data_IF_134271106569
#
_entry.id   IF_134271106569
#
_cell.length_a   1.000
_cell.length_b   1.000
_cell.length_c   1.000
_cell.angle_alpha   90.00
_cell.angle_beta   90.00
_cell.angle_gamma   90.00
#
_symmetry.space_group_name_H-M   'P 1'
#
loop_
_entity.id
_entity.type
_entity.pdbx_description
1 polymer ?
#
# COMPACT_ATOMS: atom_id res chain seq x y z
N UNK A 1 -55.93 9.36 88.92
CA UNK A 1 -55.51 8.51 88.54
C UNK A 1 -55.53 8.51 87.29
N UNK A 2 -55.07 9.69 86.64
CA UNK A 2 -55.66 9.67 85.10
C UNK A 2 -54.65 8.99 83.91
N UNK A 3 -55.72 8.32 83.47
CA UNK A 3 -55.09 7.23 81.45
C UNK A 3 -55.09 8.61 80.59
N UNK A 4 -53.84 8.69 80.33
CA UNK A 4 -53.45 9.56 79.14
C UNK A 4 -53.33 8.06 77.89
N UNK A 5 -54.33 8.69 77.15
CA UNK A 5 -54.10 7.85 75.66
C UNK A 5 -53.62 8.25 74.60
N UNK A 6 -52.49 7.65 74.16
CA UNK A 6 -51.97 7.64 73.15
C UNK A 6 -52.26 7.49 71.67
N UNK A 7 -52.63 8.34 71.10
CA UNK A 7 -53.15 8.25 69.57
C UNK A 7 -51.55 8.18 68.54
N UNK A 8 -51.92 7.01 68.35
CA UNK A 8 -50.83 6.18 67.02
C UNK A 8 -51.36 7.50 65.81
N UNK A 9 -50.31 8.10 65.15
CA UNK A 9 -50.16 8.51 63.60
C UNK A 9 -49.78 7.21 63.02
N UNK A 10 -50.49 6.85 61.99
CA UNK A 10 -49.72 5.91 60.73
C UNK A 10 -49.30 7.21 59.78
N UNK A 11 -48.20 7.30 59.58
CA UNK A 11 -46.99 7.63 58.59
C UNK A 11 -47.71 6.74 57.99
N UNK A 12 -48.13 6.73 56.45
CA UNK A 12 -47.85 6.19 54.91
C UNK A 12 -46.76 6.74 54.41
N UNK A 13 -45.71 6.05 53.66
CA UNK A 13 -45.08 6.25 53.15
C UNK A 13 -45.18 5.08 51.50
N UNK A 14 -45.92 6.33 50.73
CA UNK A 14 -45.51 5.73 49.28
C UNK A 14 -44.24 6.22 48.52
N UNK A 15 -43.80 4.53 48.76
CA UNK A 15 -42.58 4.50 47.66
C UNK A 15 -43.31 4.68 46.00
N UNK A 16 -42.42 6.08 45.86
CA UNK A 16 -43.01 6.57 44.43
C UNK A 16 -41.48 5.80 43.30
N UNK A 17 -41.93 4.06 43.41
CA UNK A 17 -40.97 3.77 41.91
C UNK A 17 -40.47 4.61 40.80
N UNK A 18 -39.70 5.46 40.42
CA UNK A 18 -39.10 6.29 40.14
C UNK A 18 -38.36 5.14 38.39
N UNK A 19 -39.04 4.45 37.89
CA UNK A 19 -38.37 3.72 36.72
C UNK A 19 -37.42 4.74 35.70
N UNK A 20 -36.39 4.58 35.59
CA UNK A 20 -35.58 5.16 35.33
C UNK A 20 -35.40 4.02 34.05
N UNK A 21 -36.13 4.46 32.93
CA UNK A 21 -35.90 4.34 31.38
C UNK A 21 -34.40 4.85 31.12
N UNK A 22 -33.90 3.85 31.34
CA UNK A 22 -32.34 4.22 30.53
C UNK A 22 -31.99 3.80 29.36
N UNK A 23 -32.62 4.97 28.52
CA UNK A 23 -32.02 4.93 27.11
C UNK A 23 -30.50 4.99 27.17
N UNK A 24 -30.35 3.25 26.78
CA UNK A 24 -29.27 2.60 26.49
C UNK A 24 -29.21 3.50 24.98
N UNK A 25 -28.40 4.70 24.45
CA UNK A 25 -28.37 4.91 23.02
C UNK A 25 -27.54 3.68 22.79
N UNK A 26 -27.78 2.67 22.17
CA UNK A 26 -26.97 1.79 21.11
C UNK A 26 -26.62 2.66 20.06
N UNK A 27 -25.51 2.62 19.75
CA UNK A 27 -24.94 3.23 18.49
C UNK A 27 -25.24 2.27 17.26
N UNK A 28 -26.63 2.55 17.35
CA UNK A 28 -26.74 1.60 15.34
C UNK A 28 -25.88 2.54 14.35
N UNK A 29 -24.45 0.99 14.30
CA UNK A 29 -24.10 0.93 13.06
C UNK A 29 -25.01 1.78 12.30
N UNK A 30 -24.38 2.64 11.63
CA UNK A 30 -24.99 3.20 10.32
C UNK A 30 -24.91 2.17 9.24
N UNK A 31 -25.77 1.39 8.97
CA UNK A 31 -25.80 0.63 7.79
C UNK A 31 -25.45 1.12 6.46
N UNK A 32 -24.72 0.78 6.10
CA UNK A 32 -23.66 0.53 4.86
C UNK A 32 -24.82 1.49 3.72
N UNK A 33 -24.50 2.70 3.31
CA UNK A 33 -25.44 3.11 1.88
C UNK A 33 -24.96 2.77 0.58
N UNK A 34 -25.64 1.75 -0.26
CA UNK A 34 -24.98 1.39 -1.47
C UNK A 34 -25.25 2.30 -2.62
N UNK A 35 -26.16 3.58 -2.72
CA UNK A 35 -26.31 4.60 -3.51
C UNK A 35 -25.63 5.39 -2.87
N UNK A 36 -24.85 5.54 -2.09
CA UNK A 36 -23.84 7.00 -1.84
C UNK A 36 -22.19 6.79 -2.78
N UNK A 37 -22.12 7.79 -3.62
CA UNK A 37 -20.85 7.66 -4.48
C UNK A 37 -19.37 7.25 -4.16
N UNK A 38 -19.00 6.33 -4.83
CA UNK A 38 -17.51 6.13 -4.08
C UNK A 38 -16.96 7.21 -4.70
N UNK A 39 -15.97 6.75 -3.55
CA UNK A 39 -14.82 7.79 -3.07
C UNK A 39 -13.37 6.97 -3.85
N UNK A 40 -12.99 7.27 -5.14
CA UNK A 40 -11.82 6.77 -6.07
C UNK A 40 -10.61 7.65 -5.39
N UNK A 41 -9.61 6.65 -4.97
CA UNK A 41 -8.53 7.14 -4.30
C UNK A 41 -7.36 6.10 -5.15
N UNK A 42 -6.73 7.39 -5.54
CA UNK A 42 -5.31 6.64 -6.52
C UNK A 42 -4.28 7.25 -6.24
N UNK A 43 -3.05 7.00 -6.45
CA UNK A 43 -1.64 7.66 -6.33
C UNK A 43 -1.27 9.01 -7.41
N UNK A 44 -0.35 9.52 -7.29
CA UNK A 44 -0.32 10.92 -7.97
C UNK A 44 0.97 10.37 -9.11
N UNK A 45 0.56 11.12 -10.18
CA UNK A 45 1.18 10.60 -11.26
C UNK A 45 2.96 9.92 -11.52
N UNK A 46 3.92 10.70 -10.20
CA UNK A 46 4.87 10.57 -10.29
C UNK A 46 5.41 8.74 -9.55
N UNK A 47 3.80 7.99 -9.18
CA UNK A 47 4.07 6.70 -8.23
C UNK A 47 4.04 5.91 -9.61
N UNK A 48 5.17 5.00 -9.32
CA UNK A 48 5.25 3.79 -10.49
C UNK A 48 4.27 2.85 -9.93
N UNK A 49 3.25 2.34 -8.80
CA UNK A 49 2.08 1.62 -8.62
C UNK A 49 1.04 1.87 -9.01
N UNK A 50 0.69 3.71 -9.78
CA UNK A 50 -0.06 3.89 -9.97
C UNK A 50 0.20 3.70 -11.46
N UNK A 51 1.25 3.96 -12.44
CA UNK A 51 1.96 3.24 -13.37
C UNK A 51 1.33 1.97 -13.67
N UNK A 52 1.81 1.57 -12.89
CA UNK A 52 1.87 -0.24 -12.76
C UNK A 52 0.34 -0.61 -12.70
N UNK A 53 -0.54 -0.66 -11.87
CA UNK A 53 -2.18 -0.50 -11.81
C UNK A 53 -3.10 0.00 -13.04
N UNK A 54 -2.80 0.78 -13.20
CA UNK A 54 -3.64 1.54 -14.21
C UNK A 54 -3.21 1.00 -15.60
N UNK A 55 -1.68 0.63 -15.97
CA UNK A 55 -1.85 -0.11 -17.03
C UNK A 55 -2.46 -1.87 -16.65
N UNK A 56 -2.02 -2.86 -15.95
CA UNK A 56 -2.25 -3.68 -15.78
C UNK A 56 -4.37 -3.80 -15.63
N UNK A 57 -5.10 -2.76 -14.65
CA UNK A 57 -6.12 -2.29 -14.99
C UNK A 57 -6.77 -1.74 -16.05
N UNK A 58 -5.83 -1.77 -17.36
CA UNK A 58 -6.30 -1.07 -18.47
C UNK A 58 -6.99 0.40 -18.44
N UNK A 59 -7.26 0.83 -16.96
CA UNK A 59 -7.36 2.54 -16.89
C UNK A 59 -6.48 3.16 -17.94
N UNK A 60 -4.84 3.17 -17.58
CA UNK A 60 -4.27 3.66 -18.82
C UNK A 60 -4.20 3.12 -20.18
N UNK A 61 -4.57 3.28 -21.34
CA UNK A 61 -4.19 2.59 -22.78
C UNK A 61 -3.33 3.71 -23.67
N UNK A 62 -2.77 2.76 -24.23
CA UNK A 62 -1.64 3.26 -24.87
C UNK A 62 -2.06 3.15 -26.39
N UNK A 63 -2.39 3.95 -27.16
CA UNK A 63 -3.43 3.71 -28.85
C UNK A 63 -2.34 4.84 -29.82
N UNK A 64 -1.78 4.66 -30.57
CA UNK A 64 -1.39 5.64 -32.20
C UNK A 64 -0.43 6.11 -31.28
N UNK A 65 0.82 5.60 -30.57
CA UNK A 65 2.20 5.61 -29.59
C UNK A 65 1.57 7.26 -28.85
N UNK A 66 0.53 7.43 -28.87
CA UNK A 66 -0.34 8.65 -27.07
C UNK A 66 -0.54 7.54 -26.28
N UNK A 67 -0.37 7.43 -24.76
CA UNK A 67 -0.75 7.21 -23.58
C UNK A 67 -1.57 8.08 -23.17
N UNK A 68 -2.63 7.32 -22.86
CA UNK A 68 -3.80 8.15 -22.11
C UNK A 68 -4.26 7.67 -20.81
N UNK A 69 -4.15 8.21 -19.53
CA UNK A 69 -5.00 7.86 -18.57
C UNK A 69 -6.00 8.13 -18.33
N UNK A 70 -7.39 7.17 -18.02
CA UNK A 70 -8.36 7.55 -18.42
C UNK A 70 -8.98 7.81 -16.79
N UNK A 71 -8.01 8.27 -15.96
CA UNK A 71 -8.61 7.72 -14.04
C UNK A 71 -9.82 9.09 -14.29
N UNK A 72 -10.31 8.43 -13.33
CA UNK A 72 -12.05 9.11 -13.27
C UNK A 72 -12.05 10.78 -12.88
N UNK A 73 -12.72 11.69 -13.21
CA UNK A 73 -12.53 12.89 -12.64
C UNK A 73 -13.28 13.07 -11.02
N UNK A 74 -11.87 14.04 -10.67
CA UNK A 74 -12.52 14.17 -9.24
C UNK A 74 -11.86 12.49 -8.16
N UNK A 75 -11.72 11.77 -8.68
CA UNK A 75 -10.08 10.81 -7.85
C UNK A 75 -9.47 11.67 -7.12
N UNK A 76 -9.28 11.40 -5.48
CA UNK A 76 -8.18 12.05 -4.89
C UNK A 76 -6.87 11.57 -5.09
N UNK A 77 -5.92 12.19 -5.30
CA UNK A 77 -4.79 11.47 -5.62
C UNK A 77 -3.58 11.99 -4.52
N UNK A 78 -2.62 10.95 -4.38
CA UNK A 78 -1.39 11.13 -3.08
C UNK A 78 -0.33 10.48 -3.64
N UNK A 79 0.68 11.29 -2.89
CA UNK A 79 2.24 11.12 -3.15
C UNK A 79 2.70 10.61 -2.20
N UNK A 80 2.12 9.49 -1.39
CA UNK A 80 2.53 8.39 -0.82
C UNK A 80 1.33 7.27 -0.33
N UNK A 81 1.97 6.14 0.10
CA UNK A 81 1.27 4.72 -0.05
C UNK A 81 0.05 4.97 1.52
N UNK A 82 1.21 5.27 2.51
CA UNK A 82 0.01 5.78 3.96
C UNK A 82 -1.00 6.81 3.64
N UNK A 83 -0.85 7.85 2.68
CA UNK A 83 -2.11 8.81 2.21
C UNK A 83 -3.10 8.30 2.01
N UNK A 84 -2.90 7.31 1.20
CA UNK A 84 -3.95 6.23 0.67
C UNK A 84 -4.37 5.37 1.53
N UNK A 85 -3.60 4.66 2.43
CA UNK A 85 -4.50 4.19 3.76
C UNK A 85 -5.11 4.95 4.55
N UNK A 86 -4.71 6.25 4.85
CA UNK A 86 -5.52 6.73 5.52
C UNK A 86 -6.53 7.76 4.99
N UNK A 87 -6.82 7.91 3.78
CA UNK A 87 -7.97 8.58 3.07
C UNK A 87 -8.91 6.78 3.12
N UNK A 88 -8.88 5.85 2.64
CA UNK A 88 -9.52 4.75 2.65
C UNK A 88 -10.09 4.40 4.05
N UNK A 89 -9.21 4.27 5.16
CA UNK A 89 -9.45 4.27 6.24
C UNK A 89 -10.59 4.98 6.58
N UNK A 90 -10.43 6.61 6.32
CA UNK A 90 -11.11 7.25 6.90
C UNK A 90 -12.87 7.89 6.20
N UNK A 91 -12.78 6.57 4.90
CA UNK A 91 -14.37 6.87 4.40
C UNK A 91 -14.54 5.37 4.11
N UNK A 92 -15.90 4.85 4.48
CA UNK A 92 -16.26 3.43 4.21
C UNK A 92 -16.59 3.53 2.58
N UNK A 93 -16.97 4.59 1.80
CA UNK A 93 -16.97 4.27 0.21
C UNK A 93 -16.30 4.33 -0.42
N UNK A 94 -14.82 4.60 -0.03
CA UNK A 94 -13.70 4.61 -0.57
C UNK A 94 -13.01 3.35 -1.29
N UNK A 95 -12.53 3.51 -2.41
CA UNK A 95 -11.54 2.30 -3.21
C UNK A 95 -10.12 3.03 -3.22
N UNK A 96 -9.06 2.26 -2.67
CA UNK A 96 -7.74 2.53 -2.79
C UNK A 96 -7.53 1.42 -3.53
N UNK A 97 -5.75 1.63 -3.64
CA UNK A 97 -4.79 0.29 -4.36
C UNK A 97 -3.48 0.69 -3.39
N UNK A 98 -2.71 0.04 -3.03
CA UNK A 98 -1.07 -0.45 -2.21
C UNK A 98 -0.66 -1.59 -2.47
N UNK A 99 0.91 -1.32 -2.08
CA UNK A 99 1.46 -2.57 -2.05
C UNK A 99 1.06 -3.89 -1.32
N UNK A 100 1.19 -4.68 -1.68
CA UNK A 100 0.60 -5.97 -0.36
C UNK A 100 1.31 -6.21 0.52
N UNK A 101 2.88 -5.62 0.67
CA UNK A 101 3.80 -5.24 1.76
C UNK A 101 3.66 -4.28 2.73
N UNK A 102 2.63 -3.44 2.36
CA UNK A 102 2.07 -2.12 2.73
C UNK A 102 1.43 -2.24 3.53
N UNK A 103 0.39 -3.43 3.73
CA UNK A 103 -0.62 -3.69 4.48
C UNK A 103 -0.63 -3.81 5.86
N UNK A 104 -1.75 -3.34 6.29
CA UNK A 104 -1.96 -2.68 7.81
C UNK A 104 -3.46 -3.17 8.11
N UNK A 105 -3.48 -3.55 9.32
CA UNK A 105 -4.92 -3.63 9.93
C UNK A 105 -5.92 -2.78 9.75
N UNK A 106 -5.39 -1.54 9.34
CA UNK A 106 -6.31 -0.18 8.97
C UNK A 106 -7.34 -0.39 8.27
N UNK A 107 -7.01 -1.36 7.03
CA UNK A 107 -7.74 -1.18 5.61
C UNK A 107 -8.31 -3.11 5.90
N UNK A 108 -9.31 -3.15 4.97
CA UNK A 108 -9.33 -4.55 4.27
C UNK A 108 -9.18 -4.59 2.70
N UNK A 109 -8.30 -5.98 2.12
CA UNK A 109 -8.24 -6.10 0.75
C UNK A 109 -9.71 -6.69 0.14
N UNK A 110 -9.68 -6.41 -1.09
CA UNK A 110 -10.88 -7.14 -1.89
C UNK A 110 -10.12 -8.11 -2.67
N UNK A 111 -10.92 -9.43 -2.98
CA UNK A 111 -10.61 -10.29 -3.96
C UNK A 111 -10.52 -9.97 -5.51
N UNK A 112 -10.15 -9.91 -6.23
CA UNK A 112 -9.87 -9.44 -7.53
C UNK A 112 -10.22 -11.02 -8.44
N UNK A 113 -11.44 -11.02 -9.05
CA UNK A 113 -11.93 -12.39 -9.78
C UNK A 113 -11.82 -13.60 -9.07
N UNK A 114 -12.27 -13.15 -7.30
CA UNK A 114 -11.97 -14.51 -6.48
C UNK A 114 -10.69 -14.73 -6.17
N UNK A 115 -9.84 -14.01 -6.50
CA UNK A 115 -8.55 -14.49 -5.92
C UNK A 115 -8.02 -13.62 -4.94
N UNK A 116 -7.18 -13.88 -3.61
CA UNK A 116 -6.85 -13.03 -2.89
C UNK A 116 -5.22 -12.65 -3.07
N UNK A 117 -4.87 -11.21 -2.75
CA UNK A 117 -3.28 -10.75 -2.86
C UNK A 117 -2.47 -11.47 -2.29
N UNK A 118 -2.10 -12.84 -2.00
CA UNK A 118 -1.45 -14.02 -1.76
C UNK A 118 -0.14 -14.45 -2.69
N UNK A 119 1.18 -14.44 -1.73
CA UNK A 119 2.34 -15.33 -2.52
C UNK A 119 1.37 -15.76 -3.74
N UNK A 120 0.81 -16.64 -3.03
CA UNK A 120 0.18 -18.06 -4.36
C UNK A 120 0.39 -17.97 -4.93
N UNK A 121 -0.81 -17.18 -4.62
CA UNK A 121 -1.94 -16.52 -6.08
C UNK A 121 -1.18 -15.23 -7.23
N UNK A 122 -0.23 -15.07 -6.74
CA UNK A 122 0.65 -14.15 -7.47
C UNK A 122 1.60 -15.16 -8.27
N UNK A 123 2.35 -15.79 -7.62
CA UNK A 123 2.95 -17.20 -8.12
C UNK A 123 2.62 -18.06 -9.34
N UNK A 124 1.72 -18.48 -9.12
CA UNK A 124 0.70 -19.30 -9.66
C UNK A 124 -0.20 -18.59 -11.18
N UNK A 125 -0.10 -16.82 -10.63
CA UNK A 125 -0.85 -16.54 -11.82
C UNK A 125 -2.35 -16.23 -12.02
N UNK A 126 -3.04 -16.72 -10.46
CA UNK A 126 -4.45 -16.57 -10.49
C UNK A 126 -4.73 -14.88 -9.96
N UNK A 127 -3.77 -14.57 -8.80
CA UNK A 127 -4.02 -12.89 -8.57
C UNK A 127 -2.93 -12.21 -9.82
N UNK A 128 -3.80 -11.47 -11.24
CA UNK A 128 -2.91 -11.03 -11.94
C UNK A 128 -2.21 -9.15 -11.69
N UNK A 129 -2.39 -9.07 -10.88
CA UNK A 129 -2.10 -7.70 -10.05
C UNK A 129 -1.24 -7.36 -9.49
N UNK A 130 0.47 -7.69 -9.88
CA UNK A 130 1.28 -7.59 -9.82
C UNK A 130 2.62 -7.17 -10.25
N UNK A 131 3.68 -6.96 -9.88
CA UNK A 131 4.72 -5.80 -10.75
C UNK A 131 6.21 -5.98 -9.96
N UNK A 132 7.39 -6.07 -10.90
CA UNK A 132 8.69 -6.26 -9.97
C UNK A 132 9.55 -4.54 -9.45
N UNK A 133 9.46 -5.01 -8.28
CA UNK A 133 10.47 -4.10 -7.64
C UNK A 133 11.65 -3.85 -7.74
N UNK A 134 12.30 -2.92 -8.38
CA UNK A 134 13.48 -2.50 -9.50
C UNK A 134 14.30 -1.43 -8.63
N UNK A 135 15.71 -1.93 -8.68
CA UNK A 135 16.84 -0.92 -7.98
C UNK A 135 17.16 -0.37 -9.41
N UNK A 136 17.40 0.35 -9.36
CA UNK A 136 17.39 1.28 -10.92
C UNK A 136 19.52 1.66 -10.66
N UNK A 137 20.18 2.08 -11.61
CA UNK A 137 21.38 1.95 -11.58
C UNK A 137 22.58 2.46 -13.00
N UNK A 138 23.67 3.28 -12.93
CA UNK A 138 23.75 3.50 -14.04
C UNK A 138 24.93 2.34 -14.56
N UNK A 139 25.71 2.68 -15.69
CA UNK A 139 26.08 1.03 -15.83
C UNK A 139 27.75 1.41 -14.92
N UNK A 140 28.31 2.31 -14.76
CA UNK A 140 29.26 2.75 -14.26
C UNK A 140 28.99 3.31 -12.62
N UNK A 141 28.82 2.67 -11.88
CA UNK A 141 28.23 2.93 -10.46
C UNK A 141 29.28 2.62 -9.81
N UNK A 142 29.44 2.81 -8.71
CA UNK A 142 30.91 2.90 -6.93
C UNK A 142 31.08 1.14 -6.91
N UNK A 143 32.19 0.77 -6.48
CA UNK A 143 32.05 -0.50 -5.83
C UNK A 143 31.17 -0.89 -4.46
N UNK A 144 31.23 0.33 -3.71
CA UNK A 144 30.36 0.44 -2.83
C UNK A 144 28.88 -0.09 -3.27
N UNK A 145 28.11 0.76 -4.03
CA UNK A 145 27.10 0.80 -5.01
C UNK A 145 26.83 -0.85 -5.57
N UNK A 146 28.24 -1.32 -5.95
CA UNK A 146 28.15 -3.05 -6.56
C UNK A 146 28.10 -4.22 -5.22
N UNK A 147 28.82 -3.44 -4.62
CA UNK A 147 28.63 -4.54 -2.95
C UNK A 147 27.48 -4.66 -2.38
N UNK A 148 26.96 -3.48 -2.26
CA UNK A 148 25.09 -3.29 -1.41
C UNK A 148 24.09 -4.07 -2.85
N UNK A 149 24.25 -4.15 -3.73
CA UNK A 149 23.65 -4.64 -4.86
C UNK A 149 23.71 -6.73 -4.83
N UNK A 150 24.94 -6.58 -4.41
CA UNK A 150 25.64 -8.17 -4.32
C UNK A 150 24.52 -8.55 -2.68
N UNK A 151 24.62 -7.61 -1.93
CA UNK A 151 23.98 -8.02 -0.90
C UNK A 151 22.65 -8.27 -0.89
N UNK A 152 22.36 -7.02 -1.61
CA UNK A 152 20.50 -7.08 -1.94
C UNK A 152 20.59 -8.80 -2.76
N UNK A 153 20.85 -9.08 -3.92
CA UNK A 153 20.85 -10.30 -4.79
C UNK A 153 21.29 -11.67 -3.69
N UNK A 154 21.80 -11.36 -2.62
CA UNK A 154 22.45 -12.32 -1.44
C UNK A 154 21.23 -13.14 -1.43
N UNK A 155 21.35 -14.73 -0.45
CA UNK A 155 20.30 -15.52 0.20
C UNK A 155 19.90 -14.50 1.17
N UNK A 156 20.73 -13.66 1.96
CA UNK A 156 20.28 -13.27 3.10
C UNK A 156 19.35 -11.64 2.58
N UNK A 157 19.84 -11.26 1.91
CA UNK A 157 18.83 -10.11 1.18
C UNK A 157 17.49 -10.54 0.73
N UNK A 158 17.41 -11.72 0.11
CA UNK A 158 16.01 -12.14 -0.35
C UNK A 158 15.24 -13.24 0.52
N UNK A 159 16.04 -13.48 1.30
CA UNK A 159 15.23 -13.84 2.73
C UNK A 159 14.64 -12.79 3.35
N UNK A 160 15.13 -11.04 3.20
CA UNK A 160 14.59 -10.32 4.21
C UNK A 160 12.93 -9.96 3.18
N UNK A 161 13.00 -10.09 1.91
CA UNK A 161 12.23 -9.78 0.96
C UNK A 161 11.03 -10.32 1.10
N UNK A 162 11.50 -12.29 1.09
CA UNK A 162 10.53 -13.32 2.10
C UNK A 162 9.59 -12.99 3.04
N UNK A 163 11.03 -12.42 3.85
CA UNK A 163 10.00 -12.26 5.46
C UNK A 163 9.11 -11.09 4.89
N UNK A 164 9.53 -10.07 4.51
CA UNK A 164 8.60 -8.67 4.33
C UNK A 164 7.09 -9.48 3.28
N UNK A 165 6.87 -10.45 3.09
CA UNK A 165 5.89 -10.83 2.33
C UNK A 165 5.90 -10.39 0.70
N UNK A 166 7.29 -10.37 0.10
CA UNK A 166 7.86 -10.24 -1.06
C UNK A 166 7.98 -11.61 -1.82
N UNK A 167 7.67 -11.91 -3.23
CA UNK A 167 8.31 -12.61 -3.90
C UNK A 167 9.88 -12.38 -4.12
N UNK A 168 11.09 -13.64 -3.96
CA UNK A 168 12.03 -13.15 -4.23
C UNK A 168 12.24 -12.72 -5.57
N UNK A 169 13.17 -11.84 -5.94
CA UNK A 169 13.60 -11.40 -7.33
C UNK A 169 14.06 -12.06 -8.11
N UNK A 170 14.97 -12.89 -7.31
CA UNK A 170 15.64 -13.75 -7.87
C UNK A 170 15.59 -14.96 -7.80
N UNK A 171 16.85 -16.16 -7.71
CA UNK A 171 16.82 -17.29 -6.75
C UNK A 171 18.13 -16.56 -6.28
N UNK A 172 18.00 -17.14 -4.55
CA UNK A 172 19.31 -16.38 -3.87
C UNK A 172 20.55 -17.06 -4.90
N UNK A 173 21.73 -16.17 -4.53
CA UNK A 173 22.66 -15.91 -5.18
C UNK A 173 23.70 -16.30 -3.43
N UNK A 174 24.97 -16.54 -3.81
CA UNK A 174 25.49 -17.06 -2.54
C UNK A 174 25.64 -16.45 -1.42
N UNK A 175 25.90 -16.66 -0.53
CA UNK A 175 25.78 -15.85 1.14
C UNK A 175 27.05 -14.58 1.27
N UNK A 176 26.10 -13.56 1.10
CA UNK A 176 26.62 -12.43 0.92
C UNK A 176 28.12 -12.24 2.45
N UNK A 177 28.85 -11.97 2.13
CA UNK A 177 30.61 -11.41 3.00
C UNK A 177 30.90 -9.99 2.92
N UNK A 178 30.85 -9.50 4.36
CA UNK A 178 30.56 -7.75 4.04
C UNK A 178 32.63 -7.60 3.74
N UNK A 179 32.30 -6.49 2.78
CA UNK A 179 33.45 -6.35 2.05
C UNK A 179 34.34 -5.15 2.85
N UNK A 180 33.87 -4.67 3.79
CA UNK A 180 34.62 -3.48 4.54
C UNK A 180 34.90 -2.24 3.65
N UNK A 181 33.76 -1.91 3.04
CA UNK A 181 34.12 -0.84 2.16
C UNK A 181 33.22 0.66 2.88
N UNK A 182 33.53 1.75 2.97
CA UNK A 182 33.48 3.03 3.36
C UNK A 182 32.54 4.12 2.60
N UNK A 183 31.37 4.61 2.83
CA UNK A 183 31.09 5.56 2.37
C UNK A 183 29.66 5.60 2.51
N UNK A 184 29.62 6.52 1.64
CA UNK A 184 27.63 6.55 1.35
C UNK A 184 26.96 6.52 0.23
N UNK A 185 25.60 5.45 0.24
CA UNK A 185 24.65 4.88 -0.89
C UNK A 185 23.62 6.07 -0.68
N UNK A 186 23.43 7.40 -2.03
CA UNK A 186 22.19 7.95 -2.20
C UNK A 186 21.31 7.59 -2.97
N UNK A 187 19.93 7.14 -2.14
CA UNK A 187 18.99 6.32 -2.66
C UNK A 187 17.58 6.95 -3.17
N UNK A 188 16.67 7.48 -4.07
CA UNK A 188 15.40 8.23 -4.43
C UNK A 188 14.49 7.40 -5.07
N UNK A 189 13.26 7.28 -4.91
CA UNK A 189 12.16 6.80 -5.02
C UNK A 189 11.31 6.04 -4.74
N UNK A 190 10.40 5.22 -5.01
CA UNK A 190 9.37 4.70 -4.70
C UNK A 190 9.01 4.20 -3.54
N UNK A 191 8.12 5.02 -2.75
CA UNK A 191 7.22 4.76 -1.92
C UNK A 191 6.93 3.45 -1.03
N UNK A 192 6.71 2.92 -2.58
CA UNK A 192 6.03 1.29 -2.15
C UNK A 192 7.48 0.39 -1.72
N UNK A 193 8.77 1.05 -2.16
CA UNK A 193 10.05 -0.37 -2.16
C UNK A 193 10.68 0.57 -1.10
N UNK A 194 10.51 1.77 -0.28
CA UNK A 194 10.89 2.15 0.55
C UNK A 194 11.18 1.26 1.52
N UNK A 195 9.84 0.75 2.26
CA UNK A 195 9.74 0.32 3.51
C UNK A 195 10.94 -1.42 3.82
N UNK A 196 10.87 -2.02 2.01
CA UNK A 196 12.06 -2.89 1.96
C UNK A 196 13.38 -2.99 2.14
N UNK A 197 13.68 -1.32 1.24
CA UNK A 197 14.85 -0.94 1.15
C UNK A 197 15.22 -0.28 2.79
N UNK A 198 14.65 0.11 3.87
CA UNK A 198 14.74 0.62 4.82
C UNK A 198 15.70 -0.36 5.56
N UNK A 199 14.65 -2.18 5.51
CA UNK A 199 15.19 -3.09 6.05
C UNK A 199 16.17 -3.65 5.73
N UNK A 200 16.45 -3.82 4.15
CA UNK A 200 18.09 -4.10 3.78
C UNK A 200 19.17 -3.00 3.95
N UNK A 201 19.08 -1.82 4.15
CA UNK A 201 19.68 -0.73 4.52
C UNK A 201 20.23 -1.10 6.12
N UNK A 202 19.33 -1.59 6.92
CA UNK A 202 19.45 -1.73 8.62
C UNK A 202 20.17 -2.71 8.61
N UNK A 203 19.90 -4.15 7.57
CA UNK A 203 20.39 -5.06 7.77
C UNK A 203 22.27 -5.08 7.12
N UNK A 204 22.40 -4.27 5.80
CA UNK A 204 23.53 -4.39 5.23
C UNK A 204 24.24 -3.65 6.37
N UNK A 205 23.93 -2.65 7.06
CA UNK A 205 24.62 -1.62 7.83
C UNK A 205 25.25 -2.46 9.34
N UNK A 206 24.46 -3.44 9.50
CA UNK A 206 24.85 -4.45 10.26
C UNK A 206 26.39 -5.02 9.89
N UNK A 207 26.32 -5.46 9.01
CA UNK A 207 27.64 -5.92 8.98
C UNK A 207 28.77 -4.97 7.86
N UNK A 208 28.21 -3.90 7.70
CA UNK A 208 29.65 -2.64 7.00
C UNK A 208 28.93 -1.60 8.21
N UNK A 209 29.49 -1.57 9.02
CA UNK A 209 29.30 -0.27 9.84
C UNK A 209 29.42 1.24 9.42
N UNK A 210 30.30 1.08 8.34
CA UNK A 210 31.33 2.73 8.34
C UNK A 210 30.43 3.10 6.56
N UNK A 211 29.26 2.37 6.40
CA UNK A 211 28.42 2.55 5.30
C UNK A 211 27.35 3.53 5.54
N UNK A 212 26.48 4.45 4.99
CA UNK A 212 25.44 5.12 5.62
C UNK A 212 24.60 5.46 4.34
N UNK A 213 23.60 5.97 4.50
CA UNK A 213 22.43 6.09 3.00
C UNK A 213 22.36 7.43 3.30
N UNK A 214 21.80 7.68 2.39
CA UNK A 214 20.48 8.77 2.41
C UNK A 214 19.63 8.41 1.42
N UNK A 215 17.88 8.85 1.68
CA UNK A 215 17.25 8.26 1.21
C UNK A 215 15.96 9.21 0.68
N UNK A 216 15.70 9.69 -0.36
CA UNK A 216 14.44 9.99 -0.64
C UNK A 216 13.07 9.01 -0.96
N UNK A 217 12.20 9.20 -0.44
CA UNK A 217 10.47 8.59 -1.11
C UNK A 217 9.95 9.13 -1.50
N UNK A 218 10.07 9.75 -2.65
CA UNK A 218 9.81 10.22 -3.85
C UNK A 218 8.72 10.31 -5.10
N UNK A 219 8.93 8.97 -5.37
CA UNK A 219 7.88 8.38 -6.39
C UNK A 219 8.96 7.97 -7.05
N UNK A 220 8.45 6.85 -7.90
CA UNK A 220 9.26 5.84 -9.01
C UNK A 220 9.77 6.61 -9.79
N UNK A 221 8.93 7.68 -10.88
CA UNK A 221 9.13 8.40 -11.34
C UNK A 221 10.16 9.96 -11.12
N UNK A 222 11.05 9.71 -10.04
CA UNK A 222 11.47 10.70 -9.59
C UNK A 222 12.57 9.95 -8.79
N UNK A 223 12.72 8.72 -8.60
CA UNK A 223 13.64 8.44 -8.23
C UNK A 223 14.75 7.38 -9.84
N UNK A 224 13.96 6.72 -11.14
CA UNK A 224 14.39 6.79 -11.78
C UNK A 224 15.06 8.10 -12.68
N UNK A 225 15.00 9.27 -12.53
CA UNK A 225 15.30 10.28 -13.13
C UNK A 225 16.33 10.88 -12.60
N UNK A 226 16.38 10.68 -10.93
CA UNK A 226 17.81 11.02 -10.54
C UNK A 226 18.88 10.18 -10.81
N UNK A 227 18.19 9.05 -10.71
CA UNK A 227 19.35 7.86 -10.90
C UNK A 227 20.14 8.12 -12.48
N UNK A 228 19.33 8.72 -13.86
CA UNK A 228 19.70 9.02 -14.88
C UNK A 228 20.30 10.43 -15.08
N UNK A 229 20.42 11.39 -13.94
CA UNK A 229 21.03 12.63 -14.39
C UNK A 229 22.23 12.78 -12.88
N UNK A 230 22.24 11.01 -12.17
CA UNK A 230 23.05 10.96 -11.24
C UNK A 230 23.48 11.75 -9.87
N UNK A 231 22.34 12.37 -9.16
CA UNK A 231 22.48 12.94 -8.25
C UNK A 231 22.36 11.85 -6.96
N UNK A 232 21.61 11.00 -7.67
CA UNK A 232 21.43 9.75 -6.74
C UNK A 232 21.92 8.45 -6.99
N UNK A 233 22.79 7.69 -6.77
CA UNK A 233 23.33 6.37 -7.00
C UNK A 233 22.42 5.61 -7.31
N UNK A 234 21.07 5.06 -6.80
CA UNK A 234 20.38 3.76 -6.70
C UNK A 234 18.74 5.03 -7.01
N UNK A 235 17.94 4.52 -8.12
CA UNK A 235 16.52 4.98 -8.02
C UNK A 235 15.91 3.26 -7.62
N UNK A 236 14.77 3.38 -7.08
CA UNK A 236 13.73 2.66 -6.47
C UNK A 236 12.64 2.63 -7.83
N UNK A 237 12.44 1.82 -8.35
CA UNK A 237 10.85 1.63 -8.92
C UNK A 237 9.68 0.68 -8.45
N UNK A 238 8.78 1.30 -8.75
CA UNK A 238 7.70 -0.23 -8.41
C UNK A 238 6.79 -0.07 -10.01
N UNK A 239 7.43 -0.16 -10.94
CA UNK A 239 6.90 -0.78 -12.41
C UNK A 239 8.16 -0.90 -12.84
N UNK A 240 8.10 -1.69 -14.26
CA UNK A 240 9.05 -1.58 -15.02
C UNK A 240 9.52 -0.14 -15.93
N UNK A 241 10.50 -0.71 -16.25
CA UNK A 241 11.32 0.75 -17.24
C UNK A 241 10.45 1.21 -18.53
N UNK A 242 10.61 2.17 -18.66
CA UNK A 242 9.97 2.81 -20.27
C UNK A 242 11.73 2.50 -21.08
N UNK A 243 11.44 2.30 -22.12
CA UNK A 243 12.50 2.29 -23.28
C UNK A 243 12.89 3.08 -23.05
N UNK A 244 13.10 4.69 -23.01
CA UNK A 244 14.04 5.56 -22.85
C UNK A 244 14.69 5.24 -21.69
N UNK A 245 13.88 5.09 -20.71
CA UNK A 245 14.50 4.91 -19.36
C UNK A 245 15.54 3.78 -19.17
N UNK A 246 15.30 2.34 -19.83
CA UNK A 246 16.31 1.52 -20.31
C UNK A 246 17.63 1.59 -20.73
N UNK A 247 17.44 2.61 -21.95
CA UNK A 247 18.12 3.22 -22.23
C UNK A 247 19.80 3.25 -21.51
N UNK A 248 19.41 4.26 -20.51
CA UNK A 248 20.31 4.67 -20.04
C UNK A 248 20.77 3.83 -18.31
N UNK A 249 19.30 3.02 -17.71
CA UNK A 249 20.00 2.09 -16.65
C UNK A 249 19.93 0.94 -16.54
N UNK A 250 20.64 0.62 -15.68
CA UNK A 250 20.54 -0.90 -15.41
C UNK A 250 19.07 -1.74 -14.59
N UNK A 251 18.63 -2.44 -14.98
CA UNK A 251 17.47 -2.51 -13.60
C UNK A 251 18.12 -4.20 -13.27
N UNK A 252 18.08 -4.13 -11.89
CA UNK A 252 17.75 -4.98 -10.63
C UNK A 252 16.72 -5.37 -9.95
N UNK A 253 15.89 -6.44 -10.10
CA UNK A 253 14.88 -6.97 -9.57
C UNK A 253 15.02 -7.31 -7.83
N UNK A 254 14.88 -6.45 -7.32
CA UNK A 254 14.42 -6.60 -6.10
C UNK A 254 13.56 -7.89 -5.21
N UNK A 255 12.48 -7.86 -5.66
CA UNK A 255 11.54 -7.99 -5.55
C UNK A 255 9.81 -8.18 -6.12
N UNK A 256 8.93 -8.99 -6.90
CA UNK A 256 7.80 -9.06 -7.15
C UNK A 256 6.87 -9.10 -6.03
N UNK A 257 6.15 -7.75 -6.31
CA UNK A 257 4.92 -7.33 -5.52
C UNK A 257 3.55 -7.62 -5.48
N UNK A 258 2.59 -8.02 -5.31
CA UNK A 258 1.33 -7.67 -5.07
C UNK A 258 0.93 -6.35 -5.00
N UNK A 259 -0.18 -5.77 -5.78
CA UNK A 259 -1.13 -4.55 -5.57
C UNK A 259 -2.66 -4.92 -4.95
N UNK A 260 -2.56 -4.72 -3.71
CA UNK A 260 -4.23 -5.02 -3.39
C UNK A 260 -4.68 -3.98 -3.29
N UNK A 261 -6.03 -4.54 -4.25
CA UNK A 261 -7.22 -3.40 -3.92
C UNK A 261 -7.74 -3.15 -2.32
N UNK A 262 -7.76 -2.31 -1.62
CA UNK A 262 -8.31 -1.77 -0.28
C UNK A 262 -9.15 -0.93 -0.19
N UNK A 263 -10.18 -1.72 0.55
CA UNK A 263 -11.17 -0.77 1.41
C UNK A 263 -11.12 -0.74 2.17
N UNK A 264 -12.06 0.25 2.67
CA UNK A 264 -12.58 0.45 4.72
C UNK A 264 -13.38 -0.61 5.20
N UNK A 265 -12.82 -1.00 6.18
CA UNK A 265 -12.94 -2.14 7.33
C UNK A 265 -14.60 -2.58 7.02
N UNK A 266 -15.52 -1.35 7.09
CA UNK A 266 -17.21 -1.44 7.01
C UNK A 266 -17.57 -1.22 5.69
N UNK A 267 -16.90 -1.38 5.09
CA UNK A 267 -17.44 -1.80 3.25
C UNK A 267 -17.91 -3.19 3.14
N UNK A 268 -19.08 -3.68 2.73
CA UNK A 268 -19.70 -5.08 2.65
C UNK A 268 -19.05 -5.89 1.28
N UNK A 269 -18.09 -4.98 0.54
CA UNK A 269 -17.56 -5.50 -0.49
C UNK A 269 -16.40 -6.57 -0.12
N UNK A 270 -16.30 -7.55 -1.27
CA UNK A 270 -15.36 -8.95 -0.81
C UNK A 270 -15.07 -8.95 -1.99
N UNK A 271 -15.27 -8.95 -3.20
CA UNK A 271 -14.31 -9.58 -4.32
C UNK A 271 -15.16 -8.34 -5.35
N UNK A 272 -13.91 -7.88 -6.18
CA UNK A 272 -14.45 -7.40 -7.10
C UNK A 272 -13.64 -8.04 -8.78
N UNK A 273 -14.55 -7.96 -10.10
CA UNK A 273 -14.19 -8.34 -11.41
C UNK A 273 -13.01 -7.30 -11.75
N UNK A 274 -11.74 -7.35 -12.25
CA UNK A 274 -11.08 -6.28 -13.11
C UNK A 274 -11.79 -5.45 -14.14
N UNK A 275 -12.73 -5.92 -14.38
CA UNK A 275 -13.90 -4.77 -14.88
C UNK A 275 -14.22 -3.89 -14.56
N UNK A 276 -15.21 -4.18 -13.10
CA UNK A 276 -15.71 -3.22 -12.65
C UNK A 276 -14.67 -2.99 -11.39
N UNK A 277 -13.36 -2.97 -11.13
CA UNK A 277 -12.21 -1.96 -10.51
C UNK A 277 -11.95 -0.67 -12.17
N UNK A 278 -12.00 -1.59 -12.78
CA UNK A 278 -11.62 -0.42 -14.68
C UNK A 278 -12.80 0.73 -14.58
N UNK A 279 -13.95 0.13 -14.41
CA UNK A 279 -15.29 0.95 -14.64
C UNK A 279 -15.12 1.83 -13.18
N UNK A 280 -15.03 1.80 -12.15
CA UNK A 280 -14.85 2.09 -10.97
C UNK A 280 -13.52 3.07 -10.78
N UNK A 281 -12.88 3.01 -11.16
CA UNK A 281 -11.59 4.03 -11.53
C UNK A 281 -11.32 4.66 -12.68
N UNK A 282 -12.36 4.98 -14.01
CA UNK A 282 -12.69 5.36 -15.24
C UNK A 282 -14.07 6.04 -15.27
N UNK A 283 -14.53 6.17 -13.71
CA UNK A 283 -16.00 6.76 -13.32
C UNK A 283 -16.99 6.73 -14.22
N UNK A 284 -17.35 5.12 -14.64
CA UNK A 284 -18.46 4.75 -15.17
C UNK A 284 -19.01 3.95 -14.23
N UNK A 285 -18.74 2.95 -12.98
CA UNK A 285 -19.14 2.69 -12.01
C UNK A 285 -19.38 4.04 -10.97
N UNK A 286 -20.03 4.74 -10.39
CA UNK A 286 -19.93 5.62 -9.41
C UNK A 286 -20.10 5.50 -7.94
N UNK A 287 -21.33 4.26 -8.05
CA UNK A 287 -21.97 3.95 -6.60
C UNK A 287 -21.67 1.92 -6.54
N UNK A 288 -21.54 1.61 -4.93
CA UNK A 288 -21.42 0.76 -4.90
C UNK A 288 -22.53 -0.50 -5.44
N UNK A 289 -23.98 0.37 -5.42
CA UNK A 289 -25.26 -0.43 -5.77
C UNK A 289 -25.25 -1.07 -7.36
N UNK A 290 -24.16 -0.60 -8.17
CA UNK A 290 -23.87 -1.03 -9.67
C UNK A 290 -22.80 -1.94 -9.95
N UNK A 291 -22.07 -2.18 -8.36
CA UNK A 291 -21.09 -3.46 -8.51
C UNK A 291 -22.03 -4.63 -8.57
N UNK A 292 -21.74 -6.30 -9.16
CA UNK A 292 -22.71 -6.98 -9.18
C UNK A 292 -22.29 -8.23 -8.49
#
# INVERSE_FOLDING_TARGET
MKRRKTLGFLVSISVLSIAAAGCSKGQSMEEFNFEKEITVVARDAASGTRGAFHEIMKIKVKADGTETDNLAVGALEFDGTDKVVTAVEGDKHAIGYISVGSLSDRVKTTRINGADPTEENIKNGSYVVSRPFLLVTKENKTELVDDFLKFVSSSRGQAIAKEMKYIPGAEAEEEYTASGIKGTIKVAGSTSVTPLMEKLQEDYKSLNPDVTFEMQSNGSSQGIKAAIDGSYDIGMSSRELKEDEAISLKRHVLAIDGIAVILNKNNPISDLSSEEITEIYTGKITSWRQVK
#
